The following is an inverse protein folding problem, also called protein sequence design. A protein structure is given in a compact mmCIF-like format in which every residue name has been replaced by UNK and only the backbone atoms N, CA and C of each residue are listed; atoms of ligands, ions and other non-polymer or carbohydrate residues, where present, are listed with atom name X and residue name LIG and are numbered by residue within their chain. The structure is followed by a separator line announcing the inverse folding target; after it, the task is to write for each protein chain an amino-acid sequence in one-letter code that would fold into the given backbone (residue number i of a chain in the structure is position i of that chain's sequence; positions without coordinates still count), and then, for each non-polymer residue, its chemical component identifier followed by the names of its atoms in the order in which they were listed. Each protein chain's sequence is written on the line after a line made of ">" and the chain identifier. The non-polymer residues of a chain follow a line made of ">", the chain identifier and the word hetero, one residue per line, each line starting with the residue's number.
data_IF_086097324088
#
_entry.id   IF_086097324088
#
_cell.length_a   1.000
_cell.length_b   1.000
_cell.length_c   1.000
_cell.angle_alpha   90.00
_cell.angle_beta   90.00
_cell.angle_gamma   90.00
#
_symmetry.space_group_name_H-M   'P 1'
#
loop_
_entity.id
_entity.type
_entity.pdbx_description
1 polymer ?
#
# COMPACT_ATOMS: atom_id res chain seq x y z
N UNK A 1 -15.74 11.70 7.56
CA UNK A 1 -15.27 11.23 6.31
C UNK A 1 -16.07 9.97 6.20
N UNK A 2 -17.30 9.65 4.96
CA UNK A 2 -17.67 8.85 4.41
C UNK A 2 -16.72 7.63 4.97
N UNK A 3 -17.44 6.36 5.26
CA UNK A 3 -16.07 4.97 5.30
C UNK A 3 -17.08 4.52 3.98
N UNK A 4 -15.43 4.09 2.94
CA UNK A 4 -15.93 3.71 1.92
C UNK A 4 -16.52 2.33 2.25
N UNK A 5 -17.64 2.04 1.26
CA UNK A 5 -18.42 0.72 1.18
C UNK A 5 -17.48 -0.44 1.11
N UNK A 6 -16.38 -1.37 1.75
CA UNK A 6 -15.20 -1.77 1.14
C UNK A 6 -15.82 -3.19 0.06
N UNK A 7 -17.22 -3.64 0.55
CA UNK A 7 -18.05 -4.78 -0.05
C UNK A 7 -18.19 -4.33 -1.33
N UNK A 8 -18.94 -2.96 -1.53
CA UNK A 8 -19.16 -2.05 -3.03
C UNK A 8 -17.79 -1.77 -3.38
N UNK A 9 -16.84 -1.22 -2.77
CA UNK A 9 -15.70 -0.80 -3.81
C UNK A 9 -14.77 -2.21 -4.30
N UNK A 10 -14.97 -3.55 -3.07
CA UNK A 10 -13.96 -4.64 -3.88
C UNK A 10 -14.92 -5.59 -4.81
N UNK A 11 -16.40 -4.91 -4.89
CA UNK A 11 -17.57 -5.85 -5.79
C UNK A 11 -16.68 -5.14 -7.08
N UNK A 12 -16.48 -3.70 -7.39
CA UNK A 12 -16.39 -2.99 -8.56
C UNK A 12 -14.58 -3.18 -9.13
N UNK A 13 -14.00 -3.46 -8.00
CA UNK A 13 -12.25 -3.49 -7.86
C UNK A 13 -11.84 -4.71 -7.08
N UNK A 14 -11.79 -5.55 -7.98
CA UNK A 14 -11.50 -7.11 -7.63
C UNK A 14 -10.31 -7.23 -7.44
N UNK A 15 -9.21 -6.26 -7.60
CA UNK A 15 -7.73 -6.03 -7.92
C UNK A 15 -6.96 -5.02 -7.50
N UNK A 16 -6.70 -5.24 -6.27
CA UNK A 16 -5.65 -3.75 -6.00
C UNK A 16 -4.52 -3.88 -5.03
N UNK A 17 -3.89 -2.71 -5.32
CA UNK A 17 -2.76 -2.70 -4.01
C UNK A 17 -2.90 -1.40 -3.17
N UNK A 18 -2.99 -1.52 -1.95
CA UNK A 18 -3.20 -0.45 -0.78
C UNK A 18 -1.97 0.09 -0.66
N UNK A 19 -0.59 0.94 -0.64
CA UNK A 19 0.33 1.81 0.13
C UNK A 19 -0.02 2.33 0.91
N UNK A 20 0.42 2.04 2.38
CA UNK A 20 0.16 2.56 3.23
C UNK A 20 1.45 3.41 4.25
N UNK A 21 1.09 4.83 4.80
CA UNK A 21 2.34 5.11 5.56
C UNK A 21 2.11 4.99 6.82
N UNK A 22 2.50 4.69 7.72
CA UNK A 22 1.90 4.85 9.17
C UNK A 22 2.87 5.33 9.66
N UNK A 23 1.90 6.38 10.76
CA UNK A 23 2.76 6.84 11.76
C UNK A 23 3.85 6.68 12.78
N UNK A 24 4.43 7.13 13.61
CA UNK A 24 5.04 6.44 14.65
C UNK A 24 4.49 5.48 15.87
N UNK A 25 5.53 4.57 15.86
CA UNK A 25 4.84 3.37 16.98
C UNK A 25 4.94 4.44 18.51
N UNK A 26 4.31 4.10 19.17
CA UNK A 26 4.33 4.28 20.65
C UNK A 26 3.92 4.01 21.75
N UNK A 27 4.18 3.00 22.55
CA UNK A 27 3.64 1.85 23.55
C UNK A 27 4.08 3.11 24.43
N UNK A 28 2.60 3.05 25.38
CA UNK A 28 2.70 3.92 26.91
C UNK A 28 3.92 3.39 27.82
N UNK A 29 4.64 4.14 28.57
CA UNK A 29 5.87 3.85 29.17
C UNK A 29 7.30 3.38 28.45
N UNK A 30 6.87 3.72 27.51
CA UNK A 30 8.52 2.99 26.60
C UNK A 30 9.24 4.01 25.85
N UNK A 31 10.29 3.90 24.91
CA UNK A 31 10.90 4.79 24.56
C UNK A 31 9.81 5.30 22.80
N UNK A 32 9.64 5.53 22.05
CA UNK A 32 8.79 5.85 20.91
C UNK A 32 9.87 4.99 19.88
N UNK A 33 8.79 4.49 18.96
CA UNK A 33 9.52 3.75 17.93
C UNK A 33 10.24 4.82 16.66
N UNK A 34 10.58 4.57 15.70
CA UNK A 34 11.69 5.39 14.92
C UNK A 34 10.48 6.47 14.13
N UNK A 35 11.48 7.94 13.95
CA UNK A 35 10.36 8.69 13.56
C UNK A 35 10.70 8.94 11.82
N UNK A 36 11.10 8.14 11.21
CA UNK A 36 10.79 7.44 9.76
C UNK A 36 8.93 6.94 9.48
N UNK A 37 7.99 6.56 10.55
CA UNK A 37 6.73 6.02 10.95
C UNK A 37 6.84 4.41 10.02
N UNK A 38 6.61 3.69 9.55
CA UNK A 38 6.16 2.76 8.89
C UNK A 38 5.78 2.20 7.57
N UNK A 39 5.80 1.58 6.43
CA UNK A 39 5.26 1.76 5.32
C UNK A 39 4.77 -0.09 4.90
N UNK A 40 3.56 -0.26 4.88
CA UNK A 40 2.55 -1.35 4.49
C UNK A 40 1.95 -1.97 3.31
N UNK A 41 1.64 -3.09 2.74
CA UNK A 41 0.67 -2.85 2.12
C UNK A 41 -0.01 -3.50 1.63
N UNK A 42 -1.19 -3.83 1.44
CA UNK A 42 -2.74 -4.53 1.61
C UNK A 42 -2.85 -4.54 -0.27
N UNK A 43 -3.35 -5.74 -0.31
CA UNK A 43 -3.61 -6.28 -1.65
C UNK A 43 -4.96 -7.42 -1.64
N UNK A 44 -5.49 -6.68 -2.34
CA UNK A 44 -6.96 -7.19 -2.69
C UNK A 44 -6.83 -8.32 -3.88
N UNK A 45 -7.26 -9.94 -4.09
CA UNK A 45 -7.27 -10.40 -5.05
C UNK A 45 -5.87 -11.41 -5.39
N UNK A 46 -5.10 -11.23 -3.48
CA UNK A 46 -4.29 -12.31 -3.06
C UNK A 46 -4.62 -13.20 -2.38
N UNK A 47 -3.58 -14.20 -2.14
CA UNK A 47 -3.74 -15.02 -0.94
C UNK A 47 -2.39 -15.06 -0.36
N UNK A 48 -2.51 -16.19 1.05
CA UNK A 48 -1.51 -16.64 1.17
C UNK A 48 -1.71 -18.13 0.46
N UNK A 49 -0.18 -18.59 0.24
CA UNK A 49 0.29 -19.84 -0.12
C UNK A 49 0.11 -20.68 1.21
N UNK A 50 -0.86 -21.86 1.25
CA UNK A 50 -0.55 -22.13 2.87
C UNK A 50 0.16 -23.52 2.18
N UNK A 51 1.21 -23.95 3.11
CA UNK A 51 1.58 -25.26 3.33
C UNK A 51 3.35 -24.94 3.19
N UNK A 52 3.39 -23.50 2.51
CA UNK A 52 4.70 -23.16 2.04
C UNK A 52 5.36 -22.79 3.09
N UNK A 53 5.39 -23.02 4.61
CA UNK A 53 6.20 -22.95 5.42
C UNK A 53 6.71 -21.60 5.93
N UNK A 54 6.85 -20.74 5.26
CA UNK A 54 7.08 -19.29 5.66
C UNK A 54 5.86 -18.51 4.39
N UNK A 55 6.14 -17.04 4.84
CA UNK A 55 5.48 -15.92 4.23
C UNK A 55 5.49 -16.37 2.79
N UNK A 56 3.96 -16.88 1.89
CA UNK A 56 3.99 -16.20 0.19
C UNK A 56 3.07 -16.22 -0.27
N UNK A 57 2.66 -15.77 -1.23
CA UNK A 57 1.47 -15.26 -1.28
C UNK A 57 1.32 -16.12 -2.87
N UNK A 58 0.04 -16.26 -2.72
CA UNK A 58 -0.52 -16.15 -4.13
C UNK A 58 -1.34 -15.76 -5.35
N UNK A 59 -1.92 -15.80 -6.22
CA UNK A 59 -3.19 -15.27 -7.02
C UNK A 59 -4.58 -16.40 -6.71
N UNK A 60 -5.79 -16.20 -6.03
CA UNK A 60 -6.48 -16.79 -5.89
C UNK A 60 -7.10 -17.47 -7.54
N UNK A 61 -7.73 -18.39 -7.63
CA UNK A 61 -8.51 -18.88 -9.13
C UNK A 61 -9.39 -17.61 -9.54
N UNK A 62 -9.02 -18.15 -10.71
CA UNK A 62 -10.11 -17.77 -11.75
C UNK A 62 -11.60 -17.69 -11.01
N UNK A 63 -12.16 -16.45 -10.75
CA UNK A 63 -13.41 -16.52 -10.81
C UNK A 63 -13.49 -16.29 -9.10
N UNK A 64 -12.72 -16.79 -8.23
CA UNK A 64 -12.82 -16.73 -6.87
C UNK A 64 -13.65 -15.28 -6.54
N UNK A 65 -14.46 -15.08 -5.36
CA UNK A 65 -15.32 -14.36 -5.21
C UNK A 65 -13.93 -13.59 -3.81
N UNK A 66 -14.42 -12.17 -3.83
CA UNK A 66 -13.19 -11.35 -3.72
C UNK A 66 -14.20 -10.35 -3.45
N UNK A 67 -15.26 -9.57 -3.13
CA UNK A 67 -16.41 -8.58 -2.67
C UNK A 67 -16.26 -8.62 -1.38
N UNK A 68 -15.96 -9.72 -0.70
CA UNK A 68 -16.12 -9.39 0.92
C UNK A 68 -15.12 -8.16 1.17
N UNK A 69 -15.47 -7.53 2.42
CA UNK A 69 -14.80 -6.32 2.87
C UNK A 69 -13.96 -6.80 3.19
N UNK A 70 -13.27 -7.85 4.03
CA UNK A 70 -12.56 -8.77 4.32
C UNK A 70 -11.70 -9.52 3.54
N UNK A 71 -11.75 -9.82 2.00
CA UNK A 71 -10.85 -10.23 1.28
C UNK A 71 -9.52 -9.02 1.03
N UNK A 72 -8.44 -10.12 0.80
CA UNK A 72 -7.34 -9.69 0.72
C UNK A 72 -6.15 -10.16 2.04
N UNK A 73 -4.87 -9.64 1.67
CA UNK A 73 -3.46 -9.49 2.92
C UNK A 73 -3.17 -8.48 2.65
N UNK A 74 -3.12 -8.53 3.88
CA UNK A 74 -1.66 -7.45 4.57
C UNK A 74 -0.54 -7.72 4.23
N UNK A 75 0.27 -6.82 3.79
CA UNK A 75 2.18 -7.19 4.35
C UNK A 75 2.49 -6.15 4.96
N UNK A 76 3.64 -6.83 5.59
CA UNK A 76 4.02 -5.54 6.63
C UNK A 76 6.13 -6.33 6.46
N UNK A 77 6.94 -5.59 6.34
CA UNK A 77 8.23 -5.60 6.59
C UNK A 77 8.66 -5.43 8.11
N UNK A 78 9.41 -5.77 8.86
CA UNK A 78 10.10 -6.16 9.80
C UNK A 78 11.20 -6.30 10.18
N UNK A 79 12.07 -4.95 10.76
CA UNK A 79 13.87 -5.35 10.36
C UNK A 79 14.29 -6.63 11.98
N UNK A 80 13.36 -6.81 12.75
CA UNK A 80 13.61 -8.08 13.31
C UNK A 80 13.60 -9.40 12.93
N UNK A 81 13.36 -9.77 11.77
CA UNK A 81 13.37 -10.49 10.90
C UNK A 81 14.88 -11.46 10.34
N UNK A 82 14.99 -12.07 9.96
CA UNK A 82 16.27 -12.99 9.81
C UNK A 82 16.51 -13.47 7.92
N UNK A 83 15.40 -14.80 8.15
CA UNK A 83 15.53 -15.35 6.98
C UNK A 83 14.11 -14.99 6.42
N UNK A 84 12.90 -14.43 5.86
CA UNK A 84 12.07 -13.48 5.14
C UNK A 84 12.18 -11.56 5.58
N UNK A 85 11.88 -11.24 4.74
CA UNK A 85 11.82 -9.61 4.45
C UNK A 85 10.06 -8.67 4.95
N UNK A 86 9.64 -10.30 4.60
CA UNK A 86 7.48 -9.14 5.18
C UNK A 86 6.91 -10.84 5.98
N UNK A 87 6.01 -10.69 6.41
CA UNK A 87 4.73 -11.43 6.66
C UNK A 87 3.56 -11.01 6.09
N UNK A 88 2.78 -11.85 6.12
CA UNK A 88 1.65 -11.84 5.37
C UNK A 88 0.38 -12.00 7.11
N UNK A 89 -0.86 -11.37 6.66
CA UNK A 89 -1.80 -11.14 7.33
C UNK A 89 -3.35 -11.31 6.85
N UNK A 90 -3.82 -12.09 7.14
CA UNK A 90 -5.32 -12.42 6.34
C UNK A 90 -6.12 -11.27 6.59
N UNK A 91 -6.82 -10.72 5.60
CA UNK A 91 -7.97 -9.78 5.94
C UNK A 91 -7.51 -8.37 6.73
N UNK A 92 -8.75 -7.23 6.54
CA UNK A 92 -8.48 -6.47 6.01
C UNK A 92 -8.31 -5.79 7.75
N UNK A 93 -9.34 -6.82 8.70
CA UNK A 93 -9.49 -6.62 10.14
C UNK A 93 -8.87 -6.85 10.81
N UNK A 94 -7.91 -8.51 10.99
CA UNK A 94 -6.50 -8.44 11.68
C UNK A 94 -5.15 -7.49 11.61
N UNK A 95 -5.12 -6.90 10.13
CA UNK A 95 -4.20 -6.74 9.73
C UNK A 95 -4.34 -5.09 9.56
N UNK A 96 -5.53 -4.21 9.75
CA UNK A 96 -5.75 -3.29 10.43
C UNK A 96 -6.02 -2.74 11.72
N UNK A 97 -7.10 -3.72 12.06
CA UNK A 97 -7.93 -3.54 13.42
C UNK A 97 -7.63 -4.66 14.90
N UNK A 98 -6.67 -5.59 13.96
CA UNK A 98 -6.42 -6.53 15.22
C UNK A 98 -7.45 -7.24 15.99
N UNK A 99 -8.93 -7.07 15.38
CA UNK A 99 -10.03 -7.83 15.93
C UNK A 99 -10.51 -6.96 16.67
N UNK A 100 -10.38 -5.65 17.02
CA UNK A 100 -10.49 -4.77 18.16
C UNK A 100 -11.96 -3.61 17.20
N UNK A 101 -13.22 -3.94 17.70
CA UNK A 101 -14.36 -3.49 17.47
C UNK A 101 -14.08 -1.58 17.62
N UNK A 102 -14.81 -0.96 17.11
CA UNK A 102 -14.53 0.81 17.56
C UNK A 102 -14.90 1.26 18.74
N UNK A 103 -16.33 0.20 19.56
CA UNK A 103 -16.37 0.76 21.32
C UNK A 103 -15.63 0.06 22.01
N UNK A 104 -14.93 -0.81 21.86
CA UNK A 104 -14.56 -1.48 22.80
C UNK A 104 -13.01 -0.66 23.26
N UNK A 105 -12.37 -1.33 24.60
CA UNK A 105 -11.55 -1.01 25.59
C UNK A 105 -9.93 -1.55 24.69
N UNK A 106 -9.07 -0.72 24.23
CA UNK A 106 -7.77 -1.77 24.35
C UNK A 106 -6.46 -1.79 25.35
N UNK A 107 -6.97 -2.59 26.30
CA UNK A 107 -6.46 -2.73 27.29
C UNK A 107 -5.46 -4.65 27.31
N UNK A 108 -4.64 -4.58 28.57
CA UNK A 108 -4.20 -5.82 28.65
C UNK A 108 -4.90 -6.83 28.04
N UNK A 109 -6.12 -7.32 28.31
CA UNK A 109 -7.04 -8.46 28.39
C UNK A 109 -7.42 -8.32 26.61
N UNK A 110 -7.78 -7.42 25.86
CA UNK A 110 -7.55 -7.24 24.29
C UNK A 110 -6.56 -7.91 23.94
N UNK A 111 -5.49 -7.26 24.31
CA UNK A 111 -4.11 -7.49 23.91
C UNK A 111 -3.23 -8.80 23.66
N UNK A 112 -3.64 -9.41 25.11
CA UNK A 112 -3.78 -10.59 25.01
C UNK A 112 -4.41 -11.93 23.98
N UNK A 113 -5.69 -11.31 24.19
CA UNK A 113 -6.60 -12.16 23.31
C UNK A 113 -6.17 -12.25 21.51
N UNK A 114 -5.76 -10.97 21.17
CA UNK A 114 -5.20 -10.69 19.90
C UNK A 114 -3.68 -11.23 20.05
N UNK A 115 -2.76 -11.30 20.98
CA UNK A 115 -1.78 -12.79 21.17
C UNK A 115 -2.05 -13.75 20.71
N UNK A 116 -2.97 -14.56 21.43
CA UNK A 116 -3.39 -15.38 21.99
C UNK A 116 -4.23 -16.06 19.86
N UNK A 117 -5.21 -14.82 19.30
CA UNK A 117 -5.65 -15.42 17.66
C UNK A 117 -4.43 -15.44 17.14
N UNK A 118 -3.50 -14.41 16.90
CA UNK A 118 -2.23 -14.32 16.06
C UNK A 118 -1.31 -15.59 16.39
N UNK A 119 -1.15 -16.34 17.40
CA UNK A 119 -0.28 -17.70 17.69
C UNK A 119 -0.99 -18.70 17.14
N UNK A 120 -2.19 -18.36 17.35
CA UNK A 120 -3.22 -19.87 17.20
C UNK A 120 -3.31 -20.26 15.31
N UNK A 121 -3.07 -19.04 14.78
CA UNK A 121 -3.16 -18.73 13.51
C UNK A 121 -1.82 -19.20 12.98
N UNK A 122 -1.35 -19.14 13.34
CA UNK A 122 -0.04 -19.27 12.99
C UNK A 122 1.39 -18.29 11.82
N UNK A 123 0.56 -17.45 12.10
CA UNK A 123 0.83 -16.54 11.27
C UNK A 123 2.60 -16.02 11.25
N UNK A 124 3.18 -16.13 11.86
CA UNK A 124 4.62 -15.94 12.48
C UNK A 124 5.62 -17.33 12.02
N UNK A 125 4.32 -18.65 11.65
CA UNK A 125 5.47 -19.26 11.43
C UNK A 125 6.46 -19.34 10.52
N UNK A 126 7.84 -20.15 10.48
CA UNK A 126 8.49 -20.21 9.33
C UNK A 126 9.67 -18.90 9.71
N UNK A 127 8.79 -17.95 10.60
CA UNK A 127 9.76 -16.68 10.75
C UNK A 127 10.77 -16.55 11.95
N UNK A 128 12.32 -16.35 11.70
CA UNK A 128 13.02 -16.21 12.26
C UNK A 128 13.41 -15.09 12.97
N UNK A 129 13.64 -14.73 13.99
CA UNK A 129 14.51 -13.10 14.54
C UNK A 129 15.94 -13.22 14.84
N UNK A 130 16.78 -11.68 15.30
CA UNK A 130 17.81 -11.27 15.42
C UNK A 130 18.10 -12.74 16.82
N UNK A 131 19.25 -12.59 16.84
CA UNK A 131 19.56 -13.80 18.20
C UNK A 131 20.08 -12.80 19.62
N UNK A 132 20.24 -11.25 19.14
CA UNK A 132 20.02 -10.25 19.91
C UNK A 132 18.72 -10.11 20.51
N UNK A 133 17.93 -10.48 19.99
CA UNK A 133 16.46 -10.22 20.45
C UNK A 133 15.48 -11.60 21.02
N UNK A 134 16.26 -12.67 20.44
CA UNK A 134 15.83 -13.74 20.60
C UNK A 134 16.32 -14.17 22.04
N UNK A 135 17.55 -13.61 22.78
CA UNK A 135 17.79 -13.36 23.67
C UNK A 135 17.48 -12.54 25.22
N UNK A 136 16.43 -11.61 24.59
CA UNK A 136 15.61 -11.11 25.61
C UNK A 136 14.00 -12.14 25.71
N UNK A 137 14.08 -12.90 25.16
CA UNK A 137 12.90 -14.07 25.34
C UNK A 137 13.04 -14.19 26.48
N UNK A 138 11.25 -14.04 27.10
CA UNK A 138 11.16 -14.84 28.72
C UNK A 138 11.40 -16.00 28.81
N UNK A 139 11.53 -16.73 30.22
CA UNK A 139 11.86 -17.82 29.91
C UNK A 139 10.60 -18.27 29.91
N UNK A 140 10.53 -19.96 29.56
CA UNK A 140 8.95 -20.20 29.17
C UNK A 140 8.30 -19.93 27.91
N UNK A 141 8.46 -18.52 27.54
CA UNK A 141 7.64 -18.32 26.36
C UNK A 141 8.04 -18.94 25.00
N UNK A 142 7.46 -19.26 24.35
CA UNK A 142 7.22 -19.76 22.96
C UNK A 142 7.62 -18.66 22.07
N UNK A 143 9.08 -18.79 20.94
CA UNK A 143 9.07 -17.99 20.21
C UNK A 143 8.31 -17.43 19.50
N UNK A 144 7.44 -18.04 18.89
CA UNK A 144 6.33 -17.85 18.36
C UNK A 144 5.33 -16.66 18.55
N UNK A 145 4.89 -16.65 19.64
CA UNK A 145 4.23 -16.06 20.84
C UNK A 145 5.30 -14.90 21.10
N UNK A 146 6.69 -14.37 21.29
CA UNK A 146 7.78 -13.58 20.98
C UNK A 146 8.09 -12.81 20.25
N UNK A 147 7.46 -13.30 19.11
CA UNK A 147 7.62 -12.35 17.69
C UNK A 147 6.37 -12.06 17.43
N UNK A 148 5.07 -12.62 17.57
CA UNK A 148 4.22 -11.36 17.98
C UNK A 148 3.57 -10.94 18.73
N UNK A 149 4.17 -11.22 19.85
CA UNK A 149 3.99 -9.69 20.58
C UNK A 149 4.89 -8.34 20.23
N UNK A 150 6.26 -8.93 19.68
CA UNK A 150 6.89 -7.76 18.73
C UNK A 150 6.26 -6.94 17.47
N UNK A 151 5.42 -7.84 17.06
CA UNK A 151 4.46 -7.44 15.41
C UNK A 151 3.44 -6.38 15.59
N UNK A 152 2.47 -6.74 16.72
CA UNK A 152 1.65 -5.92 16.84
C UNK A 152 1.86 -4.33 17.16
N UNK A 153 1.07 -3.91 16.38
CA UNK A 153 1.07 -2.08 15.86
C UNK A 153 2.05 -1.83 14.83
N UNK A 154 2.83 -3.22 14.42
CA UNK A 154 3.79 -3.30 13.62
C UNK A 154 3.31 -3.76 11.93
N UNK A 155 3.50 -5.34 12.05
CA UNK A 155 2.64 -6.28 11.26
C UNK A 155 1.69 -6.43 10.85
N UNK A 156 0.81 -6.64 12.43
CA UNK A 156 -0.81 -6.77 12.21
C UNK A 156 -1.29 -5.86 13.42
N UNK A 157 -2.57 -5.83 13.39
CA UNK A 157 -3.37 -5.29 14.46
C UNK A 157 -3.16 -3.42 14.49
N UNK A 158 -2.39 -2.78 13.19
CA UNK A 158 -1.59 -1.97 13.17
C UNK A 158 -2.28 -0.50 13.69
N UNK A 159 -3.21 -0.29 13.87
CA UNK A 159 -4.38 0.49 14.21
C UNK A 159 -4.69 0.58 15.92
N UNK A 160 -3.94 -0.24 16.65
CA UNK A 160 -3.51 -0.71 18.00
C UNK A 160 -2.46 0.98 18.46
N UNK A 161 -1.56 0.95 17.12
CA UNK A 161 -0.35 1.93 17.87
C UNK A 161 -0.20 2.89 16.89
N UNK A 162 -0.93 3.05 15.72
CA UNK A 162 -0.67 3.67 14.86
C UNK A 162 -1.99 4.45 13.69
N UNK A 163 -2.00 5.64 13.33
CA UNK A 163 -2.89 6.11 12.09
C UNK A 163 -2.15 5.53 10.88
N UNK A 164 -2.94 4.58 9.66
CA UNK A 164 -2.64 4.74 8.66
C UNK A 164 -3.49 5.44 7.51
N UNK A 165 -2.02 6.21 6.77
CA UNK A 165 -3.02 6.66 5.81
C UNK A 165 -2.55 6.24 4.53
N UNK A 166 -3.44 5.51 3.45
CA UNK A 166 -3.36 4.65 2.65
C UNK A 166 -3.40 5.09 0.85
N UNK A 167 -3.30 4.87 0.22
CA UNK A 167 -3.10 5.38 -1.50
C UNK A 167 -3.51 3.94 -1.73
N UNK A 168 -4.54 3.75 -2.37
CA UNK A 168 -5.36 2.61 -2.97
C UNK A 168 -5.36 2.67 -4.85
N UNK A 169 -4.86 1.53 -5.53
CA UNK A 169 -4.33 1.48 -7.15
C UNK A 169 -5.30 0.49 -7.33
N UNK A 170 -6.44 0.62 -8.12
CA UNK A 170 -6.93 -0.50 -8.91
C UNK A 170 -5.88 -0.97 -9.87
N UNK A 171 -6.04 -2.15 -10.28
CA UNK A 171 -5.06 -2.39 -11.69
C UNK A 171 -5.21 -4.15 -12.07
N UNK A 172 -4.86 -4.22 -13.23
CA UNK A 172 -5.23 -5.74 -13.47
C UNK A 172 -4.86 -6.99 -12.73
N UNK A 173 -5.10 -7.61 -12.80
CA UNK A 173 -4.74 -9.58 -12.25
C UNK A 173 -3.22 -9.84 -12.44
N UNK A 174 -3.00 -9.58 -13.63
CA UNK A 174 -1.43 -10.07 -14.29
C UNK A 174 -0.47 -8.62 -13.74
N UNK A 175 -1.09 -7.25 -13.22
CA UNK A 175 -0.06 -6.67 -12.81
C UNK A 175 0.19 -7.06 -11.04
N UNK A 176 -1.09 -7.20 -10.46
CA UNK A 176 -0.89 -7.72 -9.11
C UNK A 176 0.01 -9.02 -9.02
N UNK A 177 -0.31 -10.24 -10.07
CA UNK A 177 0.55 -11.21 -10.10
C UNK A 177 2.39 -10.86 -10.36
N UNK A 178 2.31 -9.86 -10.83
CA UNK A 178 3.87 -9.36 -10.81
C UNK A 178 4.29 -8.83 -9.69
N UNK A 179 3.50 -7.73 -8.90
CA UNK A 179 3.76 -7.41 -7.41
C UNK A 179 3.93 -8.56 -6.68
N UNK A 180 2.84 -9.77 -6.53
CA UNK A 180 3.22 -10.82 -5.68
C UNK A 180 4.33 -11.14 -5.91
N UNK A 181 4.80 -11.41 -7.23
CA UNK A 181 5.81 -12.51 -8.19
C UNK A 181 7.27 -11.67 -7.16
N UNK A 182 7.39 -10.00 -7.34
CA UNK A 182 8.33 -9.60 -6.43
C UNK A 182 8.27 -9.70 -5.21
N UNK A 183 7.24 -9.84 -4.37
CA UNK A 183 7.40 -10.28 -2.73
C UNK A 183 8.04 -11.13 -2.66
N UNK A 184 7.46 -12.37 -3.33
CA UNK A 184 7.71 -13.74 -3.19
C UNK A 184 9.44 -13.97 -3.20
N UNK A 185 9.94 -13.01 -4.28
CA UNK A 185 11.28 -13.31 -4.42
C UNK A 185 12.14 -12.60 -3.40
N UNK A 186 11.63 -11.53 -2.84
CA UNK A 186 12.43 -11.07 -1.92
C UNK A 186 12.38 -12.00 -0.50
N UNK A 187 11.24 -12.65 0.09
CA UNK A 187 11.58 -13.90 0.58
C UNK A 187 12.13 -14.78 0.52
N UNK A 188 12.01 -15.38 -0.91
CA UNK A 188 12.88 -16.33 -1.05
C UNK A 188 14.66 -15.83 -1.05
N UNK A 189 15.07 -14.46 -1.41
CA UNK A 189 16.15 -14.11 -1.26
C UNK A 189 16.75 -13.86 0.17
N UNK A 190 15.25 -13.48 1.04
CA UNK A 190 15.93 -13.26 2.25
C UNK A 190 16.21 -15.32 2.55
N UNK A 191 15.77 -15.59 2.70
CA UNK A 191 15.72 -17.41 3.10
C UNK A 191 16.68 -17.65 2.86
N UNK A 192 17.55 -17.96 1.45
CA UNK A 192 18.76 -18.52 0.90
C UNK A 192 19.72 -17.49 1.42
N UNK A 193 19.74 -16.42 1.51
CA UNK A 193 20.70 -15.54 2.02
C UNK A 193 21.28 -15.01 3.34
N UNK A 194 19.76 -14.95 3.86
CA UNK A 194 20.12 -14.03 5.06
C UNK A 194 18.58 -12.38 4.76
N UNK A 195 18.59 -12.27 5.75
CA UNK A 195 17.73 -10.46 5.61
C UNK A 195 18.71 -9.70 6.12
N UNK A 196 18.66 -8.35 4.93
CA UNK A 196 19.53 -7.42 5.25
C UNK A 196 18.70 -6.09 5.31
N UNK A 197 18.63 -5.86 6.23
CA UNK A 197 17.52 -4.68 6.76
C UNK A 197 18.50 -3.53 7.00
N UNK A 198 18.17 -2.07 6.29
CA UNK A 198 18.83 -0.80 6.29
C UNK A 198 17.46 0.01 6.38
N UNK A 199 18.20 1.60 7.16
CA UNK A 199 17.10 2.62 7.55
C UNK A 199 17.14 2.96 6.05
N UNK A 200 17.78 3.29 5.71
CA UNK A 200 17.96 3.93 4.62
C UNK A 200 18.01 3.51 3.06
N UNK A 201 18.48 2.39 2.86
CA UNK A 201 19.09 1.62 1.89
C UNK A 201 18.51 0.56 1.35
N UNK A 202 17.27 -0.54 2.26
CA UNK A 202 16.81 -1.84 2.35
C UNK A 202 15.84 -1.59 3.42
N UNK A 203 15.13 -0.84 3.20
CA UNK A 203 13.69 -0.78 4.42
C UNK A 203 12.28 -1.01 3.68
N UNK A 204 11.35 -1.04 4.87
CA UNK A 204 9.61 -1.25 4.58
C UNK A 204 8.99 -0.12 3.30
N UNK A 205 9.90 0.59 3.22
CA UNK A 205 9.30 1.63 2.01
C UNK A 205 10.01 0.80 0.50
N UNK A 206 10.95 0.62 0.60
CA UNK A 206 11.68 -0.13 -0.78
C UNK A 206 10.50 -1.07 -0.96
N UNK A 207 10.23 -1.88 -0.26
CA UNK A 207 10.13 -3.40 -1.01
C UNK A 207 8.01 -2.99 -0.97
N UNK A 208 7.19 -1.54 -0.29
CA UNK A 208 6.38 -1.16 -0.58
C UNK A 208 6.10 -0.77 -1.88
N UNK A 209 7.59 0.13 -2.40
CA UNK A 209 7.49 0.76 -3.28
C UNK A 209 7.74 -0.19 -4.62
N UNK A 210 8.63 -0.96 -4.52
CA UNK A 210 8.84 -2.17 -5.51
C UNK A 210 8.00 -3.00 -5.79
N UNK A 211 7.14 -2.78 -4.64
CA UNK A 211 5.88 -4.19 -5.13
C UNK A 211 4.99 -3.36 -6.15
N UNK A 212 4.67 -2.39 -5.96
CA UNK A 212 3.85 -1.51 -6.70
C UNK A 212 4.48 -1.01 -8.01
N UNK A 213 6.12 -1.20 -8.38
CA UNK A 213 6.87 -0.83 -9.63
C UNK A 213 6.78 -1.95 -10.06
N UNK A 214 6.62 -3.11 -9.56
CA UNK A 214 6.61 -4.33 -10.29
C UNK A 214 5.08 -4.71 -10.82
N UNK A 215 4.36 -4.10 -10.70
CA UNK A 215 2.85 -3.93 -11.03
C UNK A 215 3.35 -3.28 -12.41
N UNK A 216 4.28 -2.30 -12.49
CA UNK A 216 4.41 -1.66 -13.74
C UNK A 216 3.99 0.06 -13.74
N UNK A 217 3.59 0.33 -12.33
CA UNK A 217 2.90 2.14 -11.95
C UNK A 217 4.22 2.99 -11.90
N UNK A 218 5.36 2.46 -11.96
CA UNK A 218 6.40 3.65 -11.76
C UNK A 218 7.89 2.76 -11.99
N UNK A 219 8.94 3.27 -11.76
CA UNK A 219 10.28 2.41 -11.45
C UNK A 219 10.67 2.27 -10.52
N UNK A 220 11.35 0.85 -10.35
CA UNK A 220 11.72 0.72 -9.16
C UNK A 220 13.05 1.50 -8.56
N UNK A 221 13.43 1.12 -7.22
CA UNK A 221 14.39 1.86 -6.51
C UNK A 221 15.27 0.77 -6.56
N UNK A 222 16.63 1.24 -6.70
CA UNK A 222 17.62 -0.15 -6.00
C UNK A 222 17.57 -0.19 -4.62
N UNK A 223 17.09 -1.16 -3.87
CA UNK A 223 17.31 -1.88 -2.73
C UNK A 223 19.12 -1.89 -2.67
N UNK A 224 19.97 -1.48 -1.88
CA UNK A 224 21.34 -1.69 -1.54
C UNK A 224 21.39 -2.17 0.54
N UNK A 225 22.62 -2.73 -0.06
CA UNK A 225 23.17 -3.28 1.28
C UNK A 225 23.78 -2.24 2.11
N UNK A 226 23.43 -2.88 3.31
CA UNK A 226 24.44 -1.17 4.14
C UNK A 226 25.91 -1.06 4.38
N UNK A 227 26.19 0.30 4.29
CA UNK A 227 27.64 0.40 3.84
C UNK A 227 27.84 1.92 3.82
N UNK A 228 28.42 2.25 4.24
CA UNK A 228 29.33 3.82 3.86
C UNK A 228 28.94 4.73 2.19
N UNK A 229 29.47 3.83 1.74
CA UNK A 229 29.61 4.09 0.24
C UNK A 229 27.64 3.78 -0.32
N UNK A 230 26.99 3.03 0.79
CA UNK A 230 25.55 2.93 -0.03
C UNK A 230 24.74 4.50 0.39
N UNK A 231 25.08 5.02 1.27
CA UNK A 231 24.44 6.35 1.91
C UNK A 231 25.26 7.49 0.65
N UNK A 232 25.82 7.44 0.72
CA UNK A 232 26.97 8.23 -0.20
C UNK A 232 25.85 7.94 -1.56
N UNK A 233 25.91 7.17 -2.34
CA UNK A 233 24.92 7.08 -3.34
C UNK A 233 23.90 7.14 -3.39
N UNK A 234 22.97 7.07 -2.26
CA UNK A 234 21.65 7.46 -2.19
C UNK A 234 21.51 8.68 -2.18
N UNK A 235 22.51 9.61 -1.54
CA UNK A 235 22.48 11.02 -1.51
C UNK A 235 22.50 12.06 -3.19
N UNK A 236 24.12 11.59 -3.60
CA UNK A 236 24.08 11.30 -5.12
C UNK A 236 22.66 11.23 -5.93
N UNK A 237 22.17 10.42 -5.79
CA UNK A 237 20.81 9.66 -6.30
C UNK A 237 19.35 10.73 -6.04
N UNK A 238 19.66 11.89 -4.94
CA UNK A 238 18.54 12.56 -5.01
C UNK A 238 19.33 14.03 -5.39
N UNK A 239 20.60 14.54 -5.83
CA UNK A 239 20.65 15.68 -6.58
C UNK A 239 20.33 15.33 -8.41
N UNK A 240 20.81 13.55 -8.79
CA UNK A 240 20.76 13.18 -9.53
C UNK A 240 19.16 13.22 -10.01
N UNK A 241 18.51 12.74 -9.43
CA UNK A 241 16.19 12.53 -9.42
C UNK A 241 16.43 14.42 -9.59
N UNK A 242 16.67 14.95 -8.93
CA UNK A 242 16.58 16.99 -9.03
C UNK A 242 17.13 17.31 -10.36
N UNK A 243 18.35 16.95 -10.56
CA UNK A 243 18.72 17.19 -12.07
C UNK A 243 18.26 16.85 -13.30
N UNK A 244 17.86 15.36 -13.01
CA UNK A 244 17.26 14.88 -14.23
C UNK A 244 15.88 14.25 -14.33
N UNK A 245 14.98 15.15 -13.21
CA UNK A 245 13.49 14.76 -13.46
C UNK A 245 13.40 13.07 -12.70
N UNK A 246 14.32 12.47 -12.38
CA UNK A 246 14.18 10.96 -12.04
C UNK A 246 13.93 10.92 -10.63
N UNK A 247 13.59 9.14 -10.67
CA UNK A 247 13.42 9.27 -8.68
C UNK A 247 14.78 8.83 -7.81
N UNK A 248 14.69 9.76 -7.15
CA UNK A 248 16.22 9.07 -6.11
C UNK A 248 15.48 7.65 -5.51
N UNK A 249 16.92 7.11 -5.33
CA UNK A 249 16.35 5.39 -4.54
C UNK A 249 15.86 6.00 -3.17
N UNK A 250 15.93 7.25 -2.35
CA UNK A 250 15.89 7.03 -0.58
C UNK A 250 14.06 6.91 -0.75
N UNK A 251 13.46 6.28 0.08
CA UNK A 251 12.45 5.71 0.10
C UNK A 251 11.90 6.16 1.42
N UNK A 252 10.88 6.86 1.49
CA UNK A 252 9.81 7.01 2.77
C UNK A 252 8.86 6.64 2.60
N UNK A 253 7.94 6.19 3.92
CA UNK A 253 6.68 5.73 3.87
C UNK A 253 5.72 6.74 2.89
N UNK A 254 5.91 8.07 3.46
CA UNK A 254 5.02 9.24 3.01
C UNK A 254 4.65 9.55 2.00
N UNK A 255 6.27 9.29 1.68
CA UNK A 255 6.66 9.67 0.13
C UNK A 255 6.04 8.72 -0.88
N UNK A 256 5.92 7.61 -0.60
CA UNK A 256 5.26 6.02 -1.15
C UNK A 256 4.20 6.56 -1.45
N UNK A 257 3.35 6.73 -0.66
CA UNK A 257 1.99 7.16 -0.28
C UNK A 257 1.42 8.35 -1.30
N UNK A 258 1.70 9.24 -1.22
CA UNK A 258 1.64 10.46 -2.06
C UNK A 258 2.01 9.89 -3.25
N UNK A 259 2.94 9.65 -3.88
CA UNK A 259 3.66 8.82 -5.46
C UNK A 259 2.27 8.17 -5.59
N UNK A 260 1.60 7.09 -4.85
CA UNK A 260 0.77 6.55 -5.42
C UNK A 260 -0.49 6.70 -5.10
N UNK A 261 -0.82 7.64 -5.33
CA UNK A 261 -1.94 8.58 -5.00
C UNK A 261 -1.49 9.77 -6.63
N UNK A 262 -0.49 10.48 -6.72
CA UNK A 262 -0.24 10.78 -7.90
C UNK A 262 -0.29 9.96 -8.91
N UNK A 263 -0.02 8.58 -9.17
CA UNK A 263 -0.17 7.72 -10.33
C UNK A 263 -1.52 7.37 -10.77
N UNK A 264 -2.07 7.14 -9.32
CA UNK A 264 -4.05 7.07 -9.62
C UNK A 264 -4.82 7.79 -10.28
N UNK A 265 -3.87 9.35 -9.78
CA UNK A 265 -5.36 10.55 -10.11
C UNK A 265 -4.72 11.49 -10.35
N UNK A 266 -3.64 11.89 -11.01
CA UNK A 266 -2.98 13.36 -11.31
C UNK A 266 -2.08 13.09 -13.17
N UNK A 267 -2.00 11.64 -13.02
CA UNK A 267 -0.83 11.67 -14.67
C UNK A 267 -2.14 12.14 -15.75
N UNK A 268 -0.83 12.52 -16.68
CA UNK A 268 -1.99 13.00 -17.89
C UNK A 268 -2.59 12.06 -18.46
N UNK A 269 -4.02 12.00 -18.69
CA UNK A 269 -4.67 11.40 -19.79
C UNK A 269 -5.94 12.17 -20.50
N UNK A 270 -5.43 13.71 -20.06
CA UNK A 270 -6.41 14.46 -21.24
C UNK A 270 -5.79 14.60 -22.47
N UNK A 271 -4.40 14.41 -22.72
CA UNK A 271 -3.80 14.70 -23.37
C UNK A 271 -2.84 13.91 -24.16
N UNK A 272 -2.86 12.87 -25.37
CA UNK A 272 -2.28 12.01 -26.12
C UNK A 272 -0.89 12.03 -26.38
N UNK A 273 -0.18 14.01 -25.86
CA UNK A 273 1.04 14.26 -26.84
C UNK A 273 1.68 14.05 -24.93
N UNK A 274 1.19 14.44 -23.79
CA UNK A 274 1.58 14.87 -22.72
C UNK A 274 1.85 13.60 -21.96
N UNK A 275 0.44 12.24 -22.52
CA UNK A 275 0.54 11.08 -22.39
C UNK A 275 1.63 10.30 -22.89
N UNK A 276 1.98 10.44 -24.03
CA UNK A 276 3.17 9.80 -24.57
C UNK A 276 4.50 10.18 -24.09
N UNK A 277 4.70 11.50 -23.45
CA UNK A 277 5.94 11.93 -22.81
C UNK A 277 5.88 11.64 -21.31
N UNK A 278 4.81 11.10 -20.71
CA UNK A 278 5.05 10.52 -19.64
C UNK A 278 5.11 8.93 -19.32
N UNK A 279 6.59 8.90 -18.89
CA UNK A 279 6.84 7.60 -19.31
C UNK A 279 6.56 6.53 -18.60
N UNK A 280 5.32 6.97 -17.08
CA UNK A 280 4.69 5.93 -16.82
C UNK A 280 3.46 5.39 -17.20
N UNK A 281 3.06 6.42 -17.99
CA UNK A 281 1.36 6.62 -18.87
C UNK A 281 2.03 5.58 -20.27
N UNK A 282 2.83 5.98 -20.89
CA UNK A 282 3.20 5.26 -22.06
C UNK A 282 3.44 3.74 -21.64
N UNK A 283 4.31 3.59 -20.70
CA UNK A 283 4.51 2.02 -20.24
C UNK A 283 3.35 1.17 -19.75
N UNK A 284 2.46 2.15 -18.97
CA UNK A 284 1.15 1.32 -18.59
C UNK A 284 0.04 1.37 -19.75
N UNK A 285 0.27 2.08 -21.04
CA UNK A 285 -0.51 1.77 -22.11
C UNK A 285 -0.31 0.49 -22.91
N UNK A 286 1.49 0.73 -23.08
CA UNK A 286 1.65 -0.35 -23.47
C UNK A 286 1.40 -1.54 -22.98
N UNK A 287 1.04 -1.77 -22.08
CA UNK A 287 1.03 -2.96 -20.67
C UNK A 287 -0.49 -3.35 -20.86
N UNK A 288 -1.56 -2.82 -21.72
CA UNK A 288 -2.47 -2.83 -22.39
C UNK A 288 -3.67 -2.14 -20.89
N UNK A 289 -3.35 -1.30 -20.04
CA UNK A 289 -3.83 -0.47 -19.05
C UNK A 289 -3.53 0.80 -18.94
N UNK A 290 -3.93 1.01 -17.80
CA UNK A 290 -4.09 2.61 -17.58
C UNK A 290 -3.88 2.60 -15.81
N UNK A 291 -2.54 3.09 -15.18
CA UNK A 291 -2.55 3.53 -13.87
C UNK A 291 -3.26 4.86 -13.39
N UNK A 292 -3.73 5.60 -14.40
CA UNK A 292 -4.27 6.86 -13.76
C UNK A 292 -5.85 6.59 -14.28
N UNK A 293 -6.75 6.38 -13.27
CA UNK A 293 -8.11 6.08 -14.08
C UNK A 293 -8.70 5.93 -12.44
N UNK A 294 -10.00 5.15 -12.78
CA UNK A 294 -11.46 5.43 -11.50
C UNK A 294 -10.72 4.23 -10.58
N UNK A 295 -11.62 4.21 -9.32
CA UNK A 295 -11.25 3.49 -8.27
C UNK A 295 -9.70 4.17 -7.15
N UNK A 296 -8.90 4.82 -8.04
CA UNK A 296 -7.88 5.23 -7.10
C UNK A 296 -8.61 5.97 -5.77
N UNK A 297 -8.29 6.04 -5.03
CA UNK A 297 -8.80 6.59 -3.55
C UNK A 297 -7.71 6.55 -2.55
N UNK A 298 -8.11 7.91 -1.62
CA UNK A 298 -7.04 8.03 -0.63
C UNK A 298 -8.00 6.91 0.54
N UNK A 299 -7.66 6.72 2.05
CA UNK A 299 -8.14 6.17 3.15
C UNK A 299 -7.44 6.61 4.08
N UNK A 300 -7.84 6.99 5.18
CA UNK A 300 -7.55 6.91 6.66
C UNK A 300 -8.22 5.97 7.70
N UNK A 301 -7.05 5.05 7.90
CA UNK A 301 -7.59 4.17 9.11
C UNK A 301 -6.81 5.12 10.73
N UNK A 302 -7.99 5.49 11.55
CA UNK A 302 -6.73 5.94 12.28
C UNK A 302 -6.71 4.77 13.57
N UNK A 303 -5.77 5.73 14.11
CA UNK A 303 -5.28 4.59 15.33
C UNK A 303 -6.70 4.58 16.56
N UNK A 304 -7.06 3.79 16.78
CA UNK A 304 -7.72 3.57 18.21
C UNK A 304 -8.08 4.42 18.62
N UNK A 305 -9.20 5.09 19.12
CA UNK A 305 -9.64 5.96 20.05
C UNK A 305 -8.52 6.27 21.61
N UNK A 306 -8.30 7.53 21.37
CA UNK A 306 -7.02 7.77 22.73
C UNK A 306 -7.65 7.25 24.09
N UNK A 307 -9.28 7.63 24.27
CA UNK A 307 -9.73 7.66 25.43
C UNK A 307 -10.16 6.71 25.61
N UNK A 308 -10.03 5.18 24.43
CA UNK A 308 -10.49 3.78 24.86
C UNK A 308 -9.08 3.07 24.72
N UNK A 309 -7.81 3.90 24.48
CA UNK A 309 -6.51 2.93 24.29
C UNK A 309 -5.28 3.30 25.51
N UNK A 310 -5.22 2.15 26.30
CA UNK A 310 -4.83 2.33 27.68
C UNK A 310 -3.44 1.60 27.47
N UNK A 311 -3.08 1.41 25.88
CA UNK A 311 -1.97 0.86 25.88
C UNK A 311 -0.60 1.33 25.23
N UNK A 312 -1.30 1.96 24.12
CA UNK A 312 -0.68 2.81 23.38
C UNK A 312 -1.28 4.38 23.29
N UNK A 313 -0.28 5.39 22.80
CA UNK A 313 0.07 6.99 22.38
C UNK A 313 -0.21 7.26 21.02
N UNK A 314 -0.67 8.56 20.69
CA UNK A 314 -0.34 9.13 19.25
C UNK A 314 0.89 9.11 19.07
N UNK A 315 1.33 8.87 17.85
CA UNK A 315 2.70 9.10 17.46
C UNK A 315 2.59 10.12 16.50
N UNK A 316 3.93 10.56 15.95
CA UNK A 316 4.16 11.93 14.88
C UNK A 316 3.81 10.91 13.48
N UNK A 317 3.25 12.09 13.08
CA UNK A 317 3.27 11.62 11.45
C UNK A 317 4.91 10.93 10.89
N UNK A 318 4.60 10.46 10.12
CA UNK A 318 5.81 9.21 9.27
C UNK A 318 6.62 10.58 8.28
N UNK A 319 7.80 10.20 8.89
CA UNK A 319 8.95 11.28 7.85
C UNK A 319 8.47 11.40 6.17
N UNK A 320 8.82 12.55 6.00
CA UNK A 320 8.02 12.97 4.44
C UNK A 320 9.58 14.03 3.89
N UNK A 321 10.07 13.42 3.26
CA UNK A 321 11.15 14.10 2.38
C UNK A 321 10.65 14.91 0.95
N UNK A 322 10.87 16.13 1.39
CA UNK A 322 10.05 17.57 0.79
C UNK A 322 11.26 18.39 0.18
N UNK A 323 11.26 18.99 -1.36
CA UNK A 323 11.97 20.16 -1.32
C UNK A 323 10.92 20.86 -1.77
N UNK A 324 10.97 22.21 -1.12
CA UNK A 324 10.22 23.36 -0.72
C UNK A 324 10.54 24.23 -2.23
N UNK A 325 9.02 24.58 -3.28
CA UNK A 325 8.66 25.05 -4.13
C UNK A 325 9.24 23.82 -5.49
N UNK A 326 10.25 23.13 -5.53
CA UNK A 326 10.58 22.59 -6.18
C UNK A 326 9.76 20.79 -6.27
N UNK A 327 9.55 19.73 -5.47
CA UNK A 327 8.91 19.22 -4.94
C UNK A 327 8.41 18.99 -3.25
N UNK A 328 7.21 19.95 -3.17
CA UNK A 328 6.88 20.03 -1.85
C UNK A 328 5.35 18.74 -1.92
N UNK A 329 6.10 18.13 -1.13
CA UNK A 329 5.09 16.51 -1.11
C UNK A 329 4.68 16.71 0.74
N UNK A 330 5.23 17.82 1.30
CA UNK A 330 4.54 17.74 2.18
C UNK A 330 2.98 18.78 2.72
N UNK A 331 2.96 19.71 1.70
CA UNK A 331 1.53 20.21 2.04
C UNK A 331 0.57 19.07 0.71
N UNK A 332 1.29 18.81 0.20
CA UNK A 332 0.38 17.58 -0.65
C UNK A 332 0.36 16.29 0.78
N UNK A 333 0.64 15.74 1.06
CA UNK A 333 0.42 14.96 2.29
C UNK A 333 -0.32 15.55 3.15
N UNK A 334 -0.25 16.75 3.86
CA UNK A 334 -0.67 17.22 4.42
C UNK A 334 -2.53 17.89 3.84
N UNK A 335 -2.55 17.97 2.97
CA UNK A 335 -4.15 18.23 1.83
C UNK A 335 -4.31 17.09 2.04
N UNK A 336 -3.74 15.54 1.55
CA UNK A 336 -4.31 14.35 1.65
C UNK A 336 -4.73 13.78 2.53
N UNK A 337 -4.58 13.98 3.84
CA UNK A 337 -4.63 13.58 5.28
C UNK A 337 -5.24 14.52 5.97
N UNK A 338 -5.85 15.57 5.42
CA UNK A 338 -6.67 16.73 6.52
C UNK A 338 -7.48 16.52 5.72
N UNK A 339 -7.47 17.45 4.65
CA UNK A 339 -8.54 17.98 3.80
C UNK A 339 -9.01 17.49 2.21
N UNK A 340 -8.77 16.20 2.29
CA UNK A 340 -8.74 15.37 0.86
C UNK A 340 -9.90 15.75 0.32
N UNK A 341 -10.30 16.10 -0.52
CA UNK A 341 -11.09 16.39 -1.84
C UNK A 341 -12.01 15.10 -1.85
N UNK A 342 -13.19 15.59 -1.83
CA UNK A 342 -14.03 14.11 -2.19
C UNK A 342 -14.20 13.16 -3.74
N UNK A 343 -13.57 13.53 -4.60
CA UNK A 343 -12.93 13.11 -5.55
C UNK A 343 -11.99 11.59 -5.59
N UNK A 344 -11.18 11.82 -4.12
CA UNK A 344 -9.98 10.92 -3.85
C UNK A 344 -10.66 10.03 -2.33
N UNK A 345 -11.71 10.53 -1.75
CA UNK A 345 -11.89 10.03 -0.75
C UNK A 345 -13.81 9.29 -0.81
N UNK A 346 -14.35 9.57 -2.18
CA UNK A 346 -15.79 9.29 -2.34
C UNK A 346 -16.06 8.49 -3.36
N UNK A 347 -16.40 7.51 -3.26
CA UNK A 347 -15.92 6.26 -4.80
C UNK A 347 -17.13 6.54 -5.63
N UNK A 348 -18.37 7.36 -5.71
CA UNK A 348 -19.25 7.66 -7.15
C UNK A 348 -18.14 9.10 -7.12
N UNK A 349 -18.00 9.96 -6.50
CA UNK A 349 -17.39 11.26 -6.71
C UNK A 349 -16.00 10.77 -7.49
N UNK A 350 -15.25 9.95 -7.34
CA UNK A 350 -14.36 9.99 -8.10
C UNK A 350 -14.50 9.01 -9.22
N UNK A 351 -15.79 7.96 -9.50
CA UNK A 351 -15.67 7.13 -11.03
C UNK A 351 -16.97 8.79 -11.83
N UNK A 352 -17.59 9.65 -11.22
CA UNK A 352 -17.79 10.48 -11.48
C UNK A 352 -16.48 11.63 -12.55
N UNK A 353 -15.67 12.00 -11.25
CA UNK A 353 -14.60 12.78 -11.91
C UNK A 353 -13.59 12.26 -13.25
N UNK A 354 -13.74 10.70 -13.28
CA UNK A 354 -13.12 10.05 -14.46
C UNK A 354 -13.42 9.98 -15.41
N UNK A 355 -14.74 10.03 -15.41
CA UNK A 355 -16.19 9.81 -16.52
C UNK A 355 -15.53 11.14 -17.25
N UNK A 356 -15.66 12.28 -16.30
CA UNK A 356 -16.18 13.55 -17.11
C UNK A 356 -14.36 13.86 -17.36
N UNK A 357 -13.39 13.61 -16.80
CA UNK A 357 -12.21 13.96 -17.75
C UNK A 357 -12.31 12.74 -19.02
N UNK A 358 -12.27 11.73 -19.04
CA UNK A 358 -12.13 11.09 -20.40
C UNK A 358 -13.10 11.38 -21.50
N UNK A 359 -14.03 12.54 -21.02
CA UNK A 359 -15.31 13.03 -21.81
C UNK A 359 -14.95 13.86 -22.62
N UNK A 360 -14.20 14.95 -21.62
CA UNK A 360 -12.99 16.18 -22.23
C UNK A 360 -12.18 15.65 -22.64
N UNK A 361 -10.73 14.59 -22.40
CA UNK A 361 -10.12 14.34 -23.31
C UNK A 361 -10.52 13.60 -24.57
N UNK A 362 -11.35 13.39 -24.88
CA UNK A 362 -12.31 12.69 -26.20
C UNK A 362 -12.39 13.36 -27.14
N UNK A 363 -13.47 14.99 -26.17
CA UNK A 363 -13.56 15.65 -27.47
C UNK A 363 -12.67 16.87 -27.62
N UNK A 364 -11.79 16.72 -27.24
CA UNK A 364 -10.33 17.49 -27.07
C UNK A 364 -9.63 17.16 -28.43
N UNK A 365 -9.14 15.83 -28.34
CA UNK A 365 -8.20 15.12 -29.50
C UNK A 365 -8.39 15.12 -30.50
N UNK A 366 -7.65 15.64 -31.35
CA UNK A 366 -8.19 15.23 -32.93
C UNK A 366 -8.39 13.82 -32.96
N UNK A 367 -8.81 13.74 -34.35
CA UNK A 367 -8.77 12.42 -35.13
C UNK A 367 -7.32 12.21 -35.77
N UNK A 368 -6.44 11.43 -35.51
CA UNK A 368 -5.66 11.11 -37.01
C UNK A 368 -5.54 9.74 -37.08
N UNK A 369 -5.41 9.57 -38.70
CA UNK A 369 -5.28 8.18 -39.34
C UNK A 369 -4.12 7.67 -39.38
N UNK A 370 -4.11 6.23 -38.44
CA UNK A 370 -2.63 5.22 -38.60
C UNK A 370 -2.19 5.12 -37.27
N UNK A 371 -1.77 3.85 -37.07
CA UNK A 371 -1.44 2.63 -36.07
C UNK A 371 -0.23 3.89 -34.90
N UNK A 372 -0.74 5.14 -34.48
CA UNK A 372 -0.31 5.80 -34.10
C UNK A 372 -0.15 6.02 -32.39
N UNK A 373 0.56 6.52 -31.30
CA UNK A 373 0.20 6.29 -29.85
C UNK A 373 -1.28 7.22 -29.38
N UNK A 374 -1.40 8.44 -30.35
CA UNK A 374 -2.49 9.10 -30.65
C UNK A 374 -4.32 8.15 -30.51
N UNK A 375 -3.55 7.60 -31.75
CA UNK A 375 -5.14 6.51 -32.30
C UNK A 375 -5.51 5.71 -31.11
N UNK A 376 -4.65 4.46 -30.31
CA UNK A 376 -4.41 3.82 -30.01
C UNK A 376 -4.33 4.11 -27.85
N UNK A 377 -3.81 5.49 -27.90
CA UNK A 377 -4.56 5.87 -26.39
C UNK A 377 -5.67 6.28 -26.68
N UNK A 378 -6.34 6.81 -27.85
CA UNK A 378 -7.98 7.87 -27.77
C UNK A 378 -8.73 5.95 -27.55
N UNK A 379 -8.49 5.35 -28.56
CA UNK A 379 -9.20 3.95 -28.32
C UNK A 379 -9.47 3.82 -26.88
N UNK A 380 -8.02 3.83 -26.02
CA UNK A 380 -7.92 3.44 -24.56
C UNK A 380 -8.99 3.94 -23.95
N UNK A 381 -9.00 5.36 -24.24
CA UNK A 381 -9.81 6.16 -23.37
C UNK A 381 -11.28 6.15 -23.20
N UNK A 382 -11.41 5.71 -24.60
CA UNK A 382 -13.54 5.76 -24.96
C UNK A 382 -13.55 4.47 -24.22
N UNK A 383 -12.77 3.13 -24.14
CA UNK A 383 -12.91 1.53 -23.22
C UNK A 383 -13.09 2.06 -21.89
N UNK A 384 -12.18 2.70 -21.34
CA UNK A 384 -12.08 3.07 -19.92
C UNK A 384 -13.05 4.34 -19.61
N UNK A 385 -13.86 5.05 -20.60
CA UNK A 385 -14.73 5.78 -20.51
C UNK A 385 -16.78 4.73 -20.30
N UNK A 386 -16.57 3.88 -21.26
CA UNK A 386 -17.65 2.83 -21.17
C UNK A 386 -17.40 1.72 -20.27
N UNK A 387 -16.17 1.62 -19.80
CA UNK A 387 -15.84 0.94 -18.82
C UNK A 387 -16.94 2.05 -17.13
N UNK A 388 -16.37 3.68 -16.97
CA UNK A 388 -16.64 3.86 -15.75
C UNK A 388 -17.77 4.24 -15.50
N UNK A 389 -18.26 4.40 -17.06
CA UNK A 389 -19.80 4.53 -17.02
C UNK A 389 -20.66 3.01 -16.45
N UNK A 390 -20.27 2.20 -16.37
CA UNK A 390 -21.09 0.81 -16.37
C UNK A 390 -20.02 0.40 -14.79
N UNK A 391 -19.62 0.93 -14.34
CA UNK A 391 -19.36 0.82 -13.25
C UNK A 391 -19.93 2.10 -11.74
N UNK A 392 -19.98 2.78 -12.73
CA UNK A 392 -21.48 3.95 -12.06
C UNK A 392 -22.80 3.79 -12.07
N UNK A 393 -23.04 2.46 -13.10
CA UNK A 393 -24.53 1.75 -12.88
C UNK A 393 -24.71 1.21 -11.99
N UNK A 394 -23.59 0.39 -12.03
CA UNK A 394 -23.21 -1.08 -10.88
C UNK A 394 -22.72 -0.65 -9.61
N UNK A 395 -22.30 0.19 -9.14
CA UNK A 395 -22.30 0.95 -8.11
C UNK A 395 -23.96 1.60 -7.30
N UNK A 396 -24.43 2.09 -8.47
CA UNK A 396 -26.20 2.52 -7.77
C UNK A 396 -26.82 1.60 -7.86
N UNK A 397 -26.53 0.36 -8.48
CA UNK A 397 -27.44 -0.75 -8.38
C UNK A 397 -26.89 -1.58 -6.60
N UNK A 398 -25.85 -1.72 -6.55
CA UNK A 398 -25.53 -2.12 -5.09
C UNK A 398 -25.70 -1.06 -4.04
N UNK A 399 -25.34 -0.15 -3.75
CA UNK A 399 -25.86 0.84 -2.94
C UNK A 399 -27.79 0.96 -2.91
N UNK A 400 -28.35 0.96 -4.02
CA UNK A 400 -29.98 0.73 -4.11
C UNK A 400 -30.67 -0.66 -3.17
N UNK A 401 -29.32 -1.74 -3.46
CA UNK A 401 -30.09 -2.91 -2.93
C UNK A 401 -29.58 -2.92 -1.39
N UNK A 402 -28.60 -2.37 -1.12
CA UNK A 402 -28.61 -2.14 0.38
C UNK A 402 -29.51 -1.24 1.58
N UNK A 403 -30.13 -0.17 0.77
CA UNK A 403 -30.94 0.32 1.06
C UNK A 403 -32.53 -0.16 1.71
N UNK A 404 -32.20 -1.19 1.00
CA UNK A 404 -33.81 -2.06 0.96
C UNK A 404 -33.56 -3.36 2.18
#
# INVERSE_FOLDING_TARGET
>A
MAEIDMGIYNSLFPYYIEACAVTQYHKRGTKPGGWGGHATIFLNGAEIEPGAGYPRLRLPSAGADRSSFDSGVGVSVNQIFTNVTWVAIPGRWEFFRGGLAAEQILDDSLYEAAVQRATAAGWFDGIAIRDKLTRQKPHGMPLQEFVVRHSIGTDFAMNFARTAYCARQPMTREALGRAIAYLNAVNDGARNRGYSWDAYTNNCSHVVHNAVAAAGVWDPKEARSPGPMSVVRDVVSVATALALGRMSDFSFPANTFVRLYEAGNERPIENAFAASRNHDVARTMNDGWLSTGPGALIATYPMHDGGRNQLFAAGRDPFLFSVPMLWDKEEKFRKLTRTPPSTVTDLYANLTHFRDRYVEALATQSTSSGDSFEERFRGRLAEELQRTESLIAEYRLLVGARSR
#
